data_IF_730448210115
#
_entry.id   IF_730448210115
#
_cell.length_a   1.000
_cell.length_b   1.000
_cell.length_c   1.000
_cell.angle_alpha   90.00
_cell.angle_beta   90.00
_cell.angle_gamma   90.00
#
_symmetry.space_group_name_H-M   'P 1'
#
loop_
_entity.id
_entity.type
_entity.pdbx_description
1 polymer ?
#
# COMPACT_ATOMS: atom_id res chain seq x y z
N UNK A 1 33.19 31.63 11.89
CA UNK A 1 31.65 30.98 11.92
C UNK A 1 32.34 29.74 11.18
N UNK A 2 32.35 28.58 11.32
CA UNK A 2 33.68 27.65 10.75
C UNK A 2 32.04 26.66 10.22
N UNK A 3 32.42 26.64 8.64
CA UNK A 3 31.22 25.53 8.08
C UNK A 3 32.06 24.25 8.16
N UNK A 4 31.78 23.57 8.76
CA UNK A 4 32.29 22.09 8.56
C UNK A 4 31.06 20.86 8.00
N UNK A 5 31.18 20.93 6.80
CA UNK A 5 29.76 19.62 6.01
C UNK A 5 31.23 18.94 5.69
N UNK A 6 30.96 17.61 6.31
CA UNK A 6 31.82 16.48 6.28
C UNK A 6 30.64 15.40 5.98
N UNK A 7 30.18 14.57 4.98
CA UNK A 7 28.99 14.14 4.36
C UNK A 7 29.93 12.50 4.67
N UNK A 8 29.88 11.80 5.19
CA UNK A 8 30.77 10.11 5.45
C UNK A 8 29.75 9.43 4.68
N UNK A 9 29.42 9.57 3.49
CA UNK A 9 29.02 8.07 2.72
C UNK A 9 29.42 7.60 1.02
N UNK A 10 30.87 7.18 1.87
CA UNK A 10 31.80 6.49 1.05
C UNK A 10 32.40 5.17 1.35
N UNK A 11 31.32 4.41 2.13
CA UNK A 11 31.94 3.55 2.45
C UNK A 11 31.15 2.22 2.26
N UNK A 12 30.95 1.00 1.77
CA UNK A 12 30.41 -0.15 1.37
C UNK A 12 29.82 -0.62 0.40
N UNK A 13 30.42 -0.62 -0.78
CA UNK A 13 30.24 -2.26 -1.67
C UNK A 13 31.01 -3.19 -1.78
N UNK A 14 30.86 -4.42 -0.93
CA UNK A 14 31.10 -5.48 -1.08
C UNK A 14 30.83 -6.52 0.23
N UNK A 15 29.92 -7.30 0.19
CA UNK A 15 30.34 -8.78 0.07
C UNK A 15 29.43 -10.13 0.07
N UNK A 16 29.90 -11.21 -0.85
CA UNK A 16 29.34 -12.37 -0.59
C UNK A 16 27.83 -12.43 -0.53
N UNK A 17 27.12 -12.81 -1.60
CA UNK A 17 25.86 -13.66 -1.23
C UNK A 17 25.85 -15.21 -1.64
N UNK A 18 25.77 -15.78 -0.10
CA UNK A 18 26.27 -17.20 0.34
C UNK A 18 25.08 -17.89 -0.81
N UNK A 19 25.37 -18.95 -1.23
CA UNK A 19 24.46 -19.76 -1.95
C UNK A 19 23.89 -20.89 -0.78
N UNK A 20 23.24 -20.35 -0.46
CA UNK A 20 21.67 -21.15 0.07
C UNK A 20 21.96 -22.71 -0.09
N UNK A 21 22.30 -23.61 0.54
CA UNK A 21 21.62 -25.38 0.00
C UNK A 21 20.61 -25.11 0.37
N UNK A 22 19.42 -25.16 -0.36
CA UNK A 22 18.24 -25.56 0.03
C UNK A 22 17.63 -27.03 0.09
N UNK A 23 18.19 -27.41 2.10
CA UNK A 23 17.84 -29.08 2.25
C UNK A 23 16.28 -29.13 2.52
N UNK A 24 15.29 -29.76 1.54
CA UNK A 24 14.25 -30.22 1.96
C UNK A 24 14.11 -30.82 2.94
N UNK A 25 13.45 -30.93 3.83
CA UNK A 25 12.57 -31.32 5.05
C UNK A 25 11.25 -32.02 4.56
N UNK A 26 11.59 -33.32 5.06
CA UNK A 26 10.83 -34.97 5.03
C UNK A 26 9.25 -34.36 6.06
N UNK A 27 8.02 -34.73 5.31
CA UNK A 27 6.66 -34.77 5.84
C UNK A 27 6.90 -35.24 7.52
N UNK A 28 6.28 -34.65 7.87
CA UNK A 28 5.64 -35.39 9.13
C UNK A 28 3.86 -34.76 9.34
N UNK A 29 3.30 -36.08 9.33
CA UNK A 29 1.95 -35.78 9.40
C UNK A 29 1.49 -36.46 10.47
N UNK A 30 0.52 -35.35 11.35
CA UNK A 30 0.71 -35.56 12.66
C UNK A 30 -1.23 -35.50 12.69
N UNK A 31 -2.03 -35.89 13.38
CA UNK A 31 -3.55 -36.18 13.59
C UNK A 31 -4.09 -35.32 14.67
N UNK A 32 -4.98 -34.95 14.12
CA UNK A 32 -6.71 -34.93 14.96
C UNK A 32 -6.19 -34.13 16.24
N UNK A 33 -6.34 -33.08 16.41
CA UNK A 33 -7.19 -32.65 17.95
C UNK A 33 -8.53 -31.79 17.96
N UNK A 34 -9.39 -31.72 18.53
CA UNK A 34 -10.49 -31.34 19.38
C UNK A 34 -10.86 -30.10 18.94
N UNK A 35 -11.93 -30.42 19.06
CA UNK A 35 -12.97 -29.08 19.39
C UNK A 35 -12.34 -27.70 20.37
N UNK A 36 -12.18 -26.54 19.83
CA UNK A 36 -13.28 -25.69 20.67
C UNK A 36 -14.00 -24.50 19.38
N UNK A 37 -15.22 -24.72 19.47
CA UNK A 37 -15.90 -24.05 18.41
C UNK A 37 -16.02 -22.83 19.09
N UNK A 38 -14.61 -21.82 19.09
CA UNK A 38 -14.69 -20.42 19.02
C UNK A 38 -15.67 -19.81 17.75
N UNK A 39 -16.48 -19.12 18.27
CA UNK A 39 -17.29 -18.36 16.76
C UNK A 39 -16.50 -17.47 15.78
N UNK A 40 -15.42 -18.25 14.87
CA UNK A 40 -15.27 -17.19 14.17
C UNK A 40 -16.29 -16.27 13.35
N UNK A 41 -15.65 -15.23 13.87
CA UNK A 41 -16.88 -14.06 12.91
C UNK A 41 -16.28 -13.98 11.82
N UNK A 42 -16.89 -14.62 11.11
CA UNK A 42 -16.99 -14.63 9.56
C UNK A 42 -17.14 -13.12 9.43
N UNK A 43 -16.52 -12.59 9.27
CA UNK A 43 -16.19 -11.52 8.26
C UNK A 43 -16.17 -12.00 6.52
N UNK A 44 -17.72 -11.99 6.21
CA UNK A 44 -17.99 -11.82 5.03
C UNK A 44 -17.60 -10.95 4.64
N UNK A 45 -16.27 -11.41 3.78
CA UNK A 45 -15.88 -10.46 2.94
C UNK A 45 -16.88 -9.74 1.87
N UNK A 46 -17.47 -8.07 2.40
CA UNK A 46 -18.41 -7.49 1.94
C UNK A 46 -18.23 -7.42 0.05
N UNK A 47 -19.36 -8.21 -0.57
CA UNK A 47 -19.23 -8.39 -2.00
C UNK A 47 -18.51 -7.29 -2.32
N UNK A 48 -17.06 -7.56 -2.82
CA UNK A 48 -16.35 -6.54 -3.31
C UNK A 48 -17.55 -5.73 -4.65
N UNK A 49 -18.06 -4.29 -4.88
CA UNK A 49 -18.79 -3.95 -5.55
C UNK A 49 -17.85 -3.87 -7.07
N UNK A 50 -18.72 -4.47 -7.91
CA UNK A 50 -18.47 -5.17 -9.11
C UNK A 50 -17.48 -4.21 -9.57
N UNK A 51 -16.61 -5.00 -10.72
CA UNK A 51 -16.19 -5.25 -11.75
C UNK A 51 -16.08 -3.96 -12.63
N UNK A 52 -16.61 -2.63 -12.12
CA UNK A 52 -16.42 -1.23 -12.45
C UNK A 52 -15.05 -1.16 -12.49
N UNK A 53 -14.81 -0.51 -13.57
CA UNK A 53 -13.31 0.34 -13.95
C UNK A 53 -12.98 1.45 -13.44
N UNK A 54 -12.72 1.17 -11.88
CA UNK A 54 -12.15 1.99 -10.89
C UNK A 54 -10.76 1.82 -10.76
N UNK A 55 -9.95 3.58 -10.50
CA UNK A 55 -8.72 2.76 -9.53
C UNK A 55 -8.51 2.17 -8.53
N UNK A 56 -8.12 0.98 -8.80
CA UNK A 56 -7.39 -0.06 -7.41
C UNK A 56 -6.54 1.10 -6.34
N UNK A 57 -6.89 0.18 -5.30
CA UNK A 57 -6.00 0.37 -4.16
C UNK A 57 -4.36 0.02 -4.12
N UNK A 58 -3.50 1.23 -4.06
CA UNK A 58 -2.18 0.48 -4.21
C UNK A 58 -1.88 1.42 -5.73
N UNK A 59 -2.38 1.53 -6.84
CA UNK A 59 -2.23 2.61 -7.82
C UNK A 59 -1.17 3.79 -7.87
N UNK A 60 -0.47 4.02 -8.37
CA UNK A 60 0.06 5.68 -8.17
C UNK A 60 -0.82 6.45 -8.89
N UNK A 61 -0.58 7.68 -8.27
CA UNK A 61 -1.30 8.92 -8.69
C UNK A 61 -0.74 8.76 -10.71
N UNK A 62 0.50 8.64 -11.10
CA UNK A 62 0.92 8.41 -12.40
C UNK A 62 0.09 7.51 -12.92
N UNK A 63 0.25 6.32 -12.72
CA UNK A 63 -0.92 5.16 -13.12
C UNK A 63 -2.34 5.81 -13.21
N UNK A 64 -3.32 6.01 -12.18
CA UNK A 64 -4.09 6.56 -12.44
C UNK A 64 -4.11 7.77 -13.34
N UNK A 65 -3.64 8.75 -13.07
CA UNK A 65 -3.31 9.81 -14.38
C UNK A 65 -3.70 9.38 -16.10
N UNK A 66 -2.59 8.42 -16.22
CA UNK A 66 -2.19 7.46 -16.92
C UNK A 66 -3.77 6.69 -17.72
N UNK A 67 -4.40 5.89 -16.85
CA UNK A 67 -5.63 5.66 -17.06
C UNK A 67 -6.90 5.80 -17.18
N UNK A 68 -6.78 6.84 -16.61
CA UNK A 68 -8.17 7.42 -16.30
C UNK A 68 -7.98 8.94 -16.69
N UNK A 69 -7.24 9.57 -17.05
CA UNK A 69 -7.12 10.58 -17.35
C UNK A 69 -6.89 11.73 -16.03
N UNK A 70 -7.04 13.03 -17.12
CA UNK A 70 -7.11 14.66 -15.58
C UNK A 70 -8.23 14.23 -15.05
N UNK A 71 -8.16 14.36 -13.65
CA UNK A 71 -9.41 15.15 -12.66
C UNK A 71 -9.87 15.94 -12.87
N UNK A 72 -10.71 16.03 -12.59
CA UNK A 72 -12.28 17.51 -12.79
C UNK A 72 -11.46 18.73 -11.81
N UNK A 73 -11.45 18.07 -10.54
CA UNK A 73 -10.62 18.85 -9.24
C UNK A 73 -9.75 17.98 -8.24
N UNK A 74 -8.87 18.77 -7.85
CA UNK A 74 -8.18 18.40 -7.04
C UNK A 74 -8.07 19.24 -5.88
N UNK A 75 -8.16 18.11 -4.71
CA UNK A 75 -8.19 19.32 -3.00
C UNK A 75 -6.96 18.06 -1.93
N UNK A 76 -7.14 18.76 -1.54
CA UNK A 76 -5.59 18.64 -0.20
C UNK A 76 -6.38 18.63 1.65
N UNK A 77 -5.99 17.98 2.03
CA UNK A 77 -6.18 17.97 3.66
C UNK A 77 -5.76 19.20 3.88
N UNK A 78 -6.16 19.89 5.00
CA UNK A 78 -5.42 21.45 4.84
C UNK A 78 -5.21 20.48 7.12
N UNK A 79 -4.07 21.40 7.18
CA UNK A 79 -3.00 21.04 8.79
C UNK A 79 -1.91 20.53 8.32
N UNK A 80 -1.44 20.80 9.93
CA UNK A 80 -0.07 19.90 9.97
C UNK A 80 0.46 18.58 9.60
N UNK A 81 0.98 18.57 8.43
CA UNK A 81 1.79 17.18 7.61
C UNK A 81 2.63 16.70 9.13
N UNK A 82 2.65 15.40 8.89
CA UNK A 82 3.69 14.14 10.29
C UNK A 82 3.64 13.18 9.74
N UNK A 83 5.28 12.53 10.11
CA UNK A 83 5.08 10.99 9.26
C UNK A 83 3.93 10.15 9.32
N UNK A 84 3.47 10.28 10.90
CA UNK A 84 1.83 9.50 11.27
C UNK A 84 0.66 9.63 10.65
N UNK A 85 1.07 11.04 9.94
CA UNK A 85 -0.52 12.02 9.82
C UNK A 85 -0.38 12.01 7.96
N UNK A 86 0.09 11.44 7.47
CA UNK A 86 0.18 11.63 6.00
C UNK A 86 -0.95 12.74 4.92
N UNK A 87 -0.41 13.71 4.62
CA UNK A 87 -1.35 14.63 3.49
C UNK A 87 -2.17 13.76 2.72
N UNK A 88 -3.35 13.99 2.67
CA UNK A 88 -4.53 13.47 2.10
C UNK A 88 -4.74 14.19 0.40
N UNK A 89 -4.08 13.77 -0.52
CA UNK A 89 -5.00 13.91 -1.75
C UNK A 89 -6.38 13.94 -2.38
N UNK A 90 -7.30 14.12 -2.72
CA UNK A 90 -8.28 13.59 -3.50
C UNK A 90 -8.36 14.84 -4.88
N UNK A 91 -8.98 13.35 -5.54
CA UNK A 91 -9.06 13.69 -6.71
C UNK A 91 -10.20 13.77 -7.24
N UNK A 92 -11.14 14.35 -7.99
CA UNK A 92 -12.35 14.06 -8.18
C UNK A 92 -12.90 13.84 -9.64
N UNK A 93 -13.34 12.86 -9.96
CA UNK A 93 -14.20 12.78 -11.44
C UNK A 93 -15.73 12.90 -11.51
N UNK A 94 -16.28 12.64 -12.37
CA UNK A 94 -17.40 12.84 -12.53
C UNK A 94 -18.40 12.11 -11.82
N UNK A 95 -18.23 10.84 -11.32
CA UNK A 95 -18.94 9.41 -10.83
C UNK A 95 -18.31 9.18 -9.81
N UNK A 96 -16.92 9.84 -9.45
CA UNK A 96 -16.30 9.03 -7.98
C UNK A 96 -15.03 10.09 -7.66
N UNK A 97 -14.69 9.82 -7.16
CA UNK A 97 -13.53 10.50 -6.19
C UNK A 97 -12.39 9.43 -5.48
N UNK A 98 -11.32 9.98 -6.34
CA UNK A 98 -10.52 8.92 -5.30
C UNK A 98 -9.27 9.46 -4.32
N UNK A 99 -8.96 9.07 -2.89
CA UNK A 99 -8.06 9.23 -2.28
C UNK A 99 -6.87 8.72 -2.32
N UNK A 100 -5.37 9.48 -2.20
CA UNK A 100 -4.39 9.21 -2.49
C UNK A 100 -3.31 9.83 -1.07
N UNK A 101 -2.69 8.49 -0.57
CA UNK A 101 -1.73 9.01 0.29
C UNK A 101 -0.15 8.89 -0.23
N UNK A 102 0.74 9.39 0.28
CA UNK A 102 1.89 9.37 -0.63
C UNK A 102 2.06 9.07 -2.12
N UNK A 103 0.83 9.53 -2.65
CA UNK A 103 0.99 9.56 -3.98
C UNK A 103 0.53 8.36 -4.37
N UNK A 104 -0.08 7.58 -3.76
CA UNK A 104 -0.54 5.79 -4.18
C UNK A 104 -2.20 5.96 -3.56
N UNK A 105 -3.20 5.25 -4.46
CA UNK A 105 -4.11 5.31 -4.22
C UNK A 105 -4.69 4.24 -2.83
N UNK A 106 -5.40 5.65 -2.00
CA UNK A 106 -5.98 4.39 -1.14
C UNK A 106 -7.38 3.85 -1.31
N UNK A 107 -7.91 4.90 -1.47
CA UNK A 107 -9.33 4.50 -2.03
C UNK A 107 -10.11 5.32 -2.32
N UNK A 108 -11.18 4.35 -3.08
CA UNK A 108 -12.13 4.72 -4.92
C UNK A 108 -13.86 4.95 -3.69
N UNK A 109 -14.48 6.32 -3.44
CA UNK A 109 -15.80 6.32 -3.56
C UNK A 109 -16.46 6.73 -4.71
N UNK A 110 -17.84 6.04 -4.96
CA UNK A 110 -18.44 6.43 -6.00
C UNK A 110 -19.35 7.29 -5.53
N UNK A 111 -20.04 8.13 -5.87
CA UNK A 111 -21.41 8.96 -5.99
C UNK A 111 -22.39 8.68 -6.64
#
# INVERSE_FOLDING_TARGET
MLIKQTSKYLLSLLLCIPVCAFTAPKSVDSDMNSADKVQTVKQTKATRASTANYPKRGMTMKQVRKQYGKPHSTRKSTGRVKKKWPRITVWNYAKYSVYFERHITLHTVVH
#
